data_IF_761117100906
#
_entry.id   IF_761117100906
#
_cell.length_a   1.000
_cell.length_b   1.000
_cell.length_c   1.000
_cell.angle_alpha   90.00
_cell.angle_beta   90.00
_cell.angle_gamma   90.00
#
_symmetry.space_group_name_H-M   'P 1'
#
loop_
_entity.id
_entity.type
_entity.pdbx_description
1 polymer ?
#
# COMPACT_ATOMS: atom_id res chain seq x y z
N UNK A 1 -16.00 1.01 10.61
CA UNK A 1 -14.32 1.19 11.15
C UNK A 1 -14.28 2.92 11.21
N UNK A 2 -13.20 3.11 11.24
CA UNK A 2 -13.11 4.74 11.15
C UNK A 2 -11.07 4.95 10.63
N UNK A 3 -11.26 5.54 9.65
CA UNK A 3 -10.09 5.99 8.89
C UNK A 3 -9.58 7.24 9.00
N UNK A 4 -8.26 7.25 9.17
CA UNK A 4 -6.99 8.64 9.96
C UNK A 4 -6.06 8.84 8.58
N UNK A 5 -6.72 9.93 7.86
CA UNK A 5 -5.47 10.04 6.87
C UNK A 5 -4.68 11.52 7.54
N UNK A 6 -3.33 10.96 6.83
CA UNK A 6 -2.43 12.28 7.24
C UNK A 6 -2.24 13.07 5.70
N UNK A 7 -3.34 14.08 5.73
CA UNK A 7 -3.43 14.75 3.51
C UNK A 7 -2.03 15.84 3.64
N UNK A 8 -1.10 16.13 4.84
CA UNK A 8 -0.20 16.90 4.21
C UNK A 8 0.76 16.20 4.15
N UNK A 9 0.55 14.89 4.38
CA UNK A 9 2.08 13.65 3.90
C UNK A 9 1.96 12.64 3.26
N UNK A 10 1.35 12.57 1.59
CA UNK A 10 0.85 12.23 0.50
C UNK A 10 -0.50 11.32 0.59
N UNK A 11 -1.61 12.16 1.83
CA UNK A 11 -2.95 11.42 1.97
C UNK A 11 -2.71 9.45 2.78
N UNK A 12 -1.46 9.89 3.03
CA UNK A 12 -1.47 8.17 3.69
C UNK A 12 -2.35 8.32 4.74
N UNK A 13 -2.75 6.69 4.61
CA UNK A 13 -3.47 6.31 5.66
C UNK A 13 -3.13 5.80 6.93
N UNK A 14 -3.15 6.66 8.01
CA UNK A 14 -2.24 6.73 9.06
C UNK A 14 -2.87 5.33 10.31
N UNK A 15 -4.20 5.25 10.42
CA UNK A 15 -4.91 4.43 11.12
C UNK A 15 -6.33 4.00 10.73
N UNK A 16 -6.31 2.88 10.96
CA UNK A 16 -7.69 2.08 10.49
C UNK A 16 -7.90 1.62 12.19
N UNK A 17 -8.80 2.08 12.34
CA UNK A 17 -9.52 1.32 13.65
C UNK A 17 -10.71 0.23 13.75
N UNK A 18 -10.95 -0.65 14.13
CA UNK A 18 -11.83 -1.47 14.23
C UNK A 18 -12.44 -1.35 15.29
N UNK A 19 -14.05 -0.16 15.15
CA UNK A 19 -14.67 0.56 16.34
C UNK A 19 -15.07 -0.67 17.14
N UNK A 20 -15.10 -2.16 16.85
CA UNK A 20 -15.89 -3.15 17.61
C UNK A 20 -14.46 -3.73 18.83
N UNK A 21 -13.50 -3.83 18.13
CA UNK A 21 -12.95 -4.50 18.98
C UNK A 21 -11.41 -3.10 19.87
N UNK A 22 -11.77 -1.65 19.34
CA UNK A 22 -10.78 -0.99 19.55
C UNK A 22 -9.71 -0.91 19.30
N UNK A 23 -9.10 -2.01 18.04
CA UNK A 23 -8.08 -2.00 17.68
C UNK A 23 -7.65 -0.99 16.23
N UNK A 24 -6.63 0.03 16.54
CA UNK A 24 -5.74 0.20 15.29
C UNK A 24 -5.33 -1.16 14.37
N UNK A 25 -5.66 -1.35 13.28
CA UNK A 25 -5.62 -2.52 12.25
C UNK A 25 -3.82 -2.03 11.51
N UNK A 26 -3.34 -1.18 11.47
CA UNK A 26 -2.05 -0.54 10.90
C UNK A 26 -0.80 -0.32 11.85
N UNK A 27 0.14 -0.48 11.62
CA UNK A 27 1.30 -0.31 12.63
C UNK A 27 1.56 1.53 12.10
N UNK A 28 2.11 1.79 13.20
CA UNK A 28 2.47 3.79 13.46
C UNK A 28 3.30 3.79 13.91
N UNK A 29 4.15 4.42 13.77
CA UNK A 29 5.36 4.87 14.47
C UNK A 29 4.74 6.43 15.55
N UNK A 30 5.15 6.54 16.72
CA UNK A 30 5.38 7.76 17.99
C UNK A 30 5.38 8.62 17.05
N UNK A 31 6.64 8.76 16.47
CA UNK A 31 7.19 9.71 15.47
C UNK A 31 7.62 9.57 14.12
N UNK A 32 7.32 10.80 13.65
CA UNK A 32 7.44 10.35 11.98
C UNK A 32 8.76 11.23 11.79
N UNK A 33 9.59 10.26 10.85
CA UNK A 33 11.20 10.41 10.73
C UNK A 33 11.42 10.09 9.19
N UNK A 34 10.97 11.44 8.27
CA UNK A 34 11.42 11.48 7.22
C UNK A 34 12.83 10.31 6.69
N UNK A 35 13.20 9.66 5.69
CA UNK A 35 13.94 9.04 5.42
C UNK A 35 14.47 9.27 4.26
N UNK A 36 15.79 9.17 3.64
CA UNK A 36 16.11 9.07 2.63
C UNK A 36 16.62 7.70 1.48
N UNK A 37 15.17 6.70 1.16
CA UNK A 37 14.92 5.59 0.90
C UNK A 37 14.89 5.72 -0.64
N UNK A 38 15.55 4.57 -1.21
CA UNK A 38 15.97 4.99 -2.67
C UNK A 38 16.80 6.02 -3.34
N UNK A 39 15.77 6.70 -3.78
CA UNK A 39 16.03 8.00 -4.82
C UNK A 39 15.93 9.11 -4.08
N UNK A 40 14.68 9.14 -3.20
CA UNK A 40 14.04 10.41 -2.42
C UNK A 40 14.00 10.01 -1.04
N UNK A 41 14.11 11.61 -0.41
CA UNK A 41 13.78 12.09 0.78
C UNK A 41 12.36 11.46 1.35
N UNK A 42 11.81 10.35 0.53
CA UNK A 42 10.04 10.82 0.81
C UNK A 42 9.51 9.44 1.25
N UNK A 43 10.52 9.13 1.91
CA UNK A 43 9.49 7.84 2.86
C UNK A 43 9.99 8.20 4.49
N UNK A 44 8.74 7.73 5.42
CA UNK A 44 8.57 7.68 6.09
C UNK A 44 7.78 5.96 6.67
N UNK A 45 7.99 5.49 8.33
CA UNK A 45 7.21 4.11 8.59
C UNK A 45 6.33 4.70 8.92
N UNK A 46 5.31 3.51 8.54
CA UNK A 46 3.94 3.51 9.61
C UNK A 46 2.39 3.85 8.28
N UNK A 47 1.75 3.48 8.27
CA UNK A 47 0.22 3.74 7.78
C UNK A 47 0.34 2.53 6.45
N UNK A 48 -0.20 3.37 5.67
CA UNK A 48 -0.53 2.55 3.92
C UNK A 48 0.09 4.20 3.25
N UNK A 49 0.95 3.79 2.74
CA UNK A 49 2.08 4.65 1.70
C UNK A 49 1.37 4.32 -0.04
N UNK A 50 0.99 5.63 -0.48
CA UNK A 50 0.49 5.57 -2.15
C UNK A 50 1.73 5.89 -2.79
N UNK A 51 2.01 5.24 -3.89
CA UNK A 51 3.17 5.87 -4.91
C UNK A 51 2.51 5.21 -6.18
N UNK A 52 3.19 6.08 -7.05
CA UNK A 52 3.09 6.44 -8.65
C UNK A 52 4.00 7.25 -9.43
N UNK A 53 4.49 6.67 -10.50
CA UNK A 53 5.05 7.27 -11.47
C UNK A 53 6.46 6.41 -11.76
N UNK A 54 7.17 6.34 -10.36
CA UNK A 54 8.42 5.75 -10.84
C UNK A 54 8.97 4.46 -9.76
N UNK A 55 9.94 3.99 -10.25
CA UNK A 55 10.33 2.66 -9.24
C UNK A 55 10.79 3.93 -7.79
N UNK A 56 10.52 2.88 -6.41
CA UNK A 56 10.51 3.84 -5.54
C UNK A 56 9.71 4.22 -4.74
N UNK A 57 10.05 5.11 -4.02
CA UNK A 57 8.70 5.91 -3.27
C UNK A 57 8.90 7.19 -4.25
N UNK A 58 7.51 7.28 -4.21
CA UNK A 58 7.14 9.16 -4.58
C UNK A 58 7.53 10.04 -4.45
N UNK A 59 7.86 11.05 -4.42
CA UNK A 59 8.13 12.33 -3.80
C UNK A 59 6.69 12.91 -3.26
N UNK A 60 5.51 12.68 -3.59
CA UNK A 60 4.57 13.04 -2.97
C UNK A 60 4.02 12.35 -1.87
N UNK A 61 4.58 11.01 -1.49
CA UNK A 61 4.61 10.96 0.06
C UNK A 61 4.71 11.70 1.08
N UNK A 62 5.80 12.56 1.14
CA UNK A 62 5.57 13.58 1.63
C UNK A 62 5.35 15.26 1.81
N UNK A 63 4.45 15.33 0.79
CA UNK A 63 3.82 16.52 0.52
C UNK A 63 2.08 16.73 1.00
N UNK A 64 1.54 18.05 0.83
CA UNK A 64 0.41 17.92 0.58
C UNK A 64 -0.45 17.43 -0.54
N UNK A 65 -1.91 17.06 -0.53
CA UNK A 65 -2.52 16.56 -1.26
C UNK A 65 -3.96 17.48 -1.56
N UNK A 66 -4.04 17.82 -2.90
CA UNK A 66 -5.59 18.75 -2.89
C UNK A 66 -6.75 17.27 -1.97
N UNK A 67 -7.51 18.05 -1.29
CA UNK A 67 -8.47 17.32 -0.52
C UNK A 67 -10.24 17.63 -1.02
N UNK A 68 -10.47 17.09 -0.96
CA UNK A 68 -12.21 17.17 -1.69
C UNK A 68 -12.82 16.02 -0.97
N UNK A 69 -14.25 16.48 -1.18
CA UNK A 69 -15.20 15.73 -0.42
C UNK A 69 -16.41 15.37 -1.55
N UNK A 70 -16.96 14.40 -1.85
CA UNK A 70 -17.73 13.81 -2.27
C UNK A 70 -18.75 12.74 -2.09
N UNK A 71 -19.27 12.05 -3.05
CA UNK A 71 -20.19 10.88 -3.18
C UNK A 71 -20.45 9.80 -4.06
N UNK A 72 -20.33 8.50 -3.45
CA UNK A 72 -20.57 7.51 -4.96
C UNK A 72 -22.05 8.06 -5.24
N UNK A 73 -22.16 6.87 -6.48
CA UNK A 73 -23.71 6.88 -7.23
C UNK A 73 -24.58 6.51 -6.55
N UNK A 74 -24.24 5.91 -5.25
CA UNK A 74 -25.22 5.05 -4.08
C UNK A 74 -25.39 6.38 -3.02
N UNK A 75 -24.49 7.58 -2.95
CA UNK A 75 -24.58 8.63 -1.54
C UNK A 75 -23.69 8.26 -0.64
N UNK A 76 -22.73 7.34 -0.40
CA UNK A 76 -21.68 7.16 -0.21
C UNK A 76 -20.80 8.71 0.19
N UNK A 77 -20.73 9.10 1.92
CA UNK A 77 -19.56 10.19 1.86
C UNK A 77 -18.02 9.11 1.45
N UNK A 78 -17.47 9.89 0.22
CA UNK A 78 -15.83 10.09 -0.44
C UNK A 78 -14.94 10.97 0.06
N UNK A 79 -14.09 10.45 0.59
CA UNK A 79 -12.98 11.36 1.08
C UNK A 79 -11.61 10.93 -0.34
N UNK A 80 -11.54 12.53 -1.44
CA UNK A 80 -11.16 12.50 -2.45
C UNK A 80 -9.69 13.54 -2.13
N UNK A 81 -8.56 12.36 -2.52
CA UNK A 81 -7.30 13.19 -2.22
C UNK A 81 -6.99 12.94 -4.02
N UNK A 82 -6.11 14.11 -4.24
CA UNK A 82 -5.54 13.82 -5.82
C UNK A 82 -4.36 15.16 -5.95
N UNK A 83 -3.33 14.80 -6.76
CA UNK A 83 -2.53 15.96 -7.18
C UNK A 83 -2.06 15.46 -8.46
N UNK A 84 -1.17 16.29 -8.95
CA UNK A 84 -0.26 16.32 -10.43
C UNK A 84 1.20 15.55 -10.30
N UNK A 85 1.22 14.69 -10.45
CA UNK A 85 2.43 13.96 -10.56
C UNK A 85 3.29 14.52 -11.59
N UNK A 86 4.34 15.23 -11.49
CA UNK A 86 5.08 15.86 -12.81
C UNK A 86 6.12 15.01 -13.16
N UNK A 87 6.48 13.88 -12.82
CA UNK A 87 7.44 13.36 -13.06
C UNK A 87 7.07 12.48 -14.85
N UNK A 88 6.07 12.24 -14.54
CA UNK A 88 4.52 11.21 -15.13
C UNK A 88 4.22 12.63 -16.08
N UNK A 89 3.69 13.34 -15.84
CA UNK A 89 2.96 14.25 -16.18
C UNK A 89 1.37 13.67 -15.48
N UNK A 90 0.62 13.20 -14.86
CA UNK A 90 -0.75 12.88 -14.89
C UNK A 90 -1.08 13.21 -13.69
N UNK A 91 -2.62 13.25 -13.57
CA UNK A 91 -3.30 13.40 -12.63
C UNK A 91 -3.59 12.17 -11.74
N UNK A 92 -3.12 12.60 -10.73
CA UNK A 92 -3.22 11.13 -9.55
C UNK A 92 -4.62 11.84 -8.61
N UNK A 93 -5.23 10.53 -8.44
CA UNK A 93 -6.65 10.67 -7.69
C UNK A 93 -6.85 9.84 -6.71
N UNK A 94 -6.75 9.48 -5.73
CA UNK A 94 -7.45 8.63 -5.18
C UNK A 94 -8.97 8.71 -3.81
N UNK A 95 -9.52 8.35 -4.10
CA UNK A 95 -10.98 7.86 -3.54
C UNK A 95 -11.11 6.83 -2.16
N UNK A 96 -11.82 7.43 -1.30
CA UNK A 96 -11.84 6.39 0.00
C UNK A 96 -13.29 6.66 0.36
N UNK A 97 -14.19 5.50 0.73
CA UNK A 97 -14.98 5.42 1.58
C UNK A 97 -15.46 4.08 2.13
N UNK A 98 -16.50 4.07 3.24
CA UNK A 98 -16.81 3.23 4.22
C UNK A 98 -18.78 3.11 3.57
N UNK A 99 -19.03 1.52 3.54
CA UNK A 99 -20.23 1.52 3.21
C UNK A 99 -21.28 1.10 4.68
N UNK A 100 -21.76 1.57 4.39
CA UNK A 100 -22.61 1.01 6.06
C UNK A 100 -22.60 -0.69 5.90
N UNK A 101 -22.22 -0.98 7.32
CA UNK A 101 -22.41 -2.42 7.79
C UNK A 101 -21.28 -2.97 7.11
N UNK A 102 -19.94 -2.61 6.22
CA UNK A 102 -19.23 -3.40 5.71
C UNK A 102 -18.00 -3.09 6.77
N UNK A 103 -16.98 -4.52 6.61
CA UNK A 103 -15.71 -4.42 7.71
C UNK A 103 -14.05 -4.21 6.89
N UNK A 104 -14.66 -3.41 6.18
CA UNK A 104 -13.63 -2.95 4.66
C UNK A 104 -13.49 -1.02 4.70
N UNK A 105 -12.30 -0.94 4.51
CA UNK A 105 -12.27 0.63 3.86
C UNK A 105 -12.33 0.51 1.86
N UNK A 106 -12.98 0.97 1.33
CA UNK A 106 -13.03 1.09 0.07
C UNK A 106 -11.98 2.19 -0.64
N UNK A 107 -11.13 1.90 -1.31
CA UNK A 107 -9.81 2.66 -1.96
C UNK A 107 -10.17 2.45 -3.69
N UNK A 108 -10.07 3.26 -4.43
CA UNK A 108 -10.54 3.52 -5.37
C UNK A 108 -9.09 4.78 -6.04
N UNK A 109 -8.18 4.11 -6.92
CA UNK A 109 -7.07 4.43 -7.20
C UNK A 109 -7.44 5.05 -8.74
N UNK A 110 -7.36 6.38 -9.07
CA UNK A 110 -7.51 6.57 -10.95
C UNK A 110 -6.25 7.63 -11.03
N UNK A 111 -5.77 7.18 -12.52
CA UNK A 111 -4.58 7.85 -12.92
C UNK A 111 -5.39 8.46 -14.30
N UNK A 112 -5.28 9.53 -14.54
CA UNK A 112 -5.54 10.22 -15.96
C UNK A 112 -4.24 10.91 -16.62
N UNK A 113 -4.35 10.28 -17.80
CA UNK A 113 -2.92 10.34 -18.47
C UNK A 113 -4.02 11.45 -19.46
N UNK A 114 -3.85 12.84 -19.34
CA UNK A 114 -4.27 14.08 -20.54
C UNK A 114 -3.54 14.11 -22.00
N UNK A 115 -2.55 13.88 -21.79
CA UNK A 115 -1.89 13.79 -22.51
C UNK A 115 -1.97 12.66 -24.62
N UNK A 116 -1.23 13.17 -25.37
CA UNK A 116 -1.29 12.69 -26.56
C UNK A 116 0.02 11.31 -26.83
N UNK A 117 0.76 11.01 -25.67
CA UNK A 117 1.34 10.37 -25.20
C UNK A 117 1.40 8.91 -24.35
N UNK A 118 1.81 7.72 -24.61
CA UNK A 118 1.56 6.77 -23.91
C UNK A 118 2.53 7.10 -23.30
N UNK A 119 2.64 6.96 -21.99
CA UNK A 119 2.97 7.40 -20.51
C UNK A 119 3.39 5.53 -19.95
N UNK A 120 4.34 5.29 -19.50
CA UNK A 120 4.82 4.31 -18.82
C UNK A 120 4.10 4.71 -17.80
N UNK A 121 3.38 3.40 -17.14
CA UNK A 121 2.51 3.51 -15.61
C UNK A 121 3.26 2.64 -14.93
N UNK A 122 3.41 2.97 -13.68
CA UNK A 122 3.81 2.44 -12.04
C UNK A 122 3.04 2.98 -10.87
N UNK A 123 2.16 1.86 -10.80
CA UNK A 123 1.42 2.14 -9.48
C UNK A 123 1.89 0.66 -8.13
N UNK A 124 2.18 1.20 -6.43
CA UNK A 124 2.26 0.52 -6.20
C UNK A 124 1.72 1.49 -4.64
N UNK A 125 1.66 0.37 -3.66
CA UNK A 125 1.13 0.45 -2.33
C UNK A 125 1.80 -0.19 -1.16
N UNK A 126 2.32 0.43 -0.16
CA UNK A 126 2.95 0.05 1.12
C UNK A 126 2.31 0.16 2.17
N UNK A 127 1.41 -1.14 2.85
CA UNK A 127 1.03 -1.32 3.86
C UNK A 127 1.63 -1.89 5.32
N UNK A 128 2.02 -1.07 6.46
CA UNK A 128 2.41 -1.56 7.69
C UNK A 128 1.63 -1.68 8.37
N UNK A 129 1.76 -3.35 8.98
CA UNK A 129 0.84 -3.54 10.15
C UNK A 129 1.68 -4.31 11.57
N UNK A 130 1.14 -4.20 12.30
CA UNK A 130 1.92 -4.78 13.57
C UNK A 130 2.06 -6.32 13.47
N UNK A 131 3.40 -6.21 14.01
CA UNK A 131 4.06 -7.99 14.05
C UNK A 131 3.50 -8.67 15.56
N UNK A 132 2.35 -9.15 14.90
CA UNK A 132 1.97 -10.40 15.78
C UNK A 132 2.34 -11.14 16.38
N UNK A 133 2.25 -12.23 17.71
CA UNK A 133 3.00 -13.28 18.25
C UNK A 133 2.20 -14.37 16.92
N UNK A 134 1.28 -14.36 16.99
CA UNK A 134 1.02 -15.76 15.78
C UNK A 134 0.84 -15.20 14.71
N UNK A 135 1.03 -13.73 14.11
CA UNK A 135 0.66 -13.96 12.90
C UNK A 135 1.35 -14.68 11.39
N UNK A 136 0.46 -14.53 10.55
CA UNK A 136 0.87 -15.20 9.29
C UNK A 136 0.72 -14.17 8.10
N UNK A 137 1.17 -14.41 6.65
CA UNK A 137 1.13 -13.57 5.19
C UNK A 137 0.25 -15.13 5.27
N UNK A 138 -1.16 -14.42 4.51
CA UNK A 138 -2.46 -15.43 4.20
C UNK A 138 -2.15 -14.80 2.17
N UNK A 139 -2.11 -15.68 1.14
CA UNK A 139 -1.98 -15.25 0.47
C UNK A 139 -2.34 -16.06 -0.71
N UNK A 140 -3.43 -16.70 -1.86
CA UNK A 140 -3.59 -17.41 -2.66
C UNK A 140 -2.88 -17.81 -3.66
N UNK A 141 -1.60 -17.66 -3.22
CA UNK A 141 -0.24 -18.14 -3.98
C UNK A 141 0.42 -19.44 -3.46
N UNK A 142 0.78 -20.37 -4.44
CA UNK A 142 2.04 -21.61 -4.61
C UNK A 142 3.29 -21.37 -4.75
N UNK A 143 3.39 -20.07 -5.38
CA UNK A 143 4.86 -19.36 -5.55
C UNK A 143 4.74 -18.35 -5.41
N UNK A 144 6.25 -17.39 -5.24
CA UNK A 144 6.73 -16.12 -5.32
C UNK A 144 7.97 -16.25 -5.91
N UNK A 145 8.42 -14.57 -6.26
CA UNK A 145 9.77 -14.18 -6.77
C UNK A 145 10.51 -13.67 -5.58
N UNK A 146 11.54 -13.87 -5.43
CA UNK A 146 12.31 -12.96 -4.85
C UNK A 146 14.16 -12.76 -5.25
N UNK A 147 14.74 -11.79 -4.88
CA UNK A 147 15.82 -11.39 -4.93
C UNK A 147 17.42 -12.71 -4.32
N UNK A 148 17.61 -13.32 -5.26
CA UNK A 148 19.47 -14.06 -4.98
C UNK A 148 20.34 -13.96 -5.45
N UNK A 149 21.44 -13.44 -4.88
CA UNK A 149 22.37 -13.17 -4.98
C UNK A 149 22.51 -12.36 -6.82
N UNK A 150 21.85 -11.41 -6.74
CA UNK A 150 21.44 -10.14 -7.75
C UNK A 150 20.51 -10.32 -8.95
N UNK A 151 20.00 -11.67 -8.63
CA UNK A 151 18.73 -12.25 -10.06
C UNK A 151 17.48 -12.40 -9.27
N UNK A 152 16.70 -12.05 -9.87
CA UNK A 152 15.43 -12.57 -9.25
C UNK A 152 14.99 -14.31 -10.17
N UNK A 153 14.12 -14.72 -8.74
CA UNK A 153 14.26 -16.27 -8.68
C UNK A 153 12.94 -16.51 -7.84
N UNK A 154 12.51 -17.78 -9.22
CA UNK A 154 11.23 -18.01 -8.72
C UNK A 154 11.34 -18.91 -7.83
N UNK A 155 10.08 -19.07 -6.30
CA UNK A 155 10.59 -20.33 -5.54
C UNK A 155 9.06 -20.60 -4.75
N UNK A 156 9.00 -21.90 -4.30
CA UNK A 156 7.69 -22.82 -4.10
C UNK A 156 7.35 -21.81 -2.37
N UNK A 157 6.44 -21.24 -1.98
CA UNK A 157 6.07 -21.10 -0.91
C UNK A 157 4.36 -22.44 0.04
N UNK A 158 5.00 -22.47 1.29
CA UNK A 158 5.61 -21.51 2.30
C UNK A 158 6.21 -21.63 2.41
N UNK A 159 7.38 -22.82 1.74
CA UNK A 159 8.89 -23.14 2.27
C UNK A 159 9.53 -22.64 1.38
N UNK A 160 10.37 -21.92 2.04
CA UNK A 160 11.44 -21.71 1.38
C UNK A 160 13.04 -22.07 1.95
N UNK A 161 14.07 -23.07 1.51
CA UNK A 161 15.08 -23.54 2.05
C UNK A 161 15.03 -23.20 3.41
N UNK A 162 13.90 -24.29 3.74
CA UNK A 162 13.77 -25.02 5.08
C UNK A 162 12.93 -24.09 5.99
N UNK A 163 12.72 -22.83 5.35
CA UNK A 163 12.08 -22.06 6.14
C UNK A 163 10.84 -21.26 5.60
N UNK A 164 9.73 -21.28 6.68
CA UNK A 164 8.27 -21.05 6.50
C UNK A 164 8.28 -19.23 6.23
N UNK A 165 8.20 -18.80 4.95
CA UNK A 165 8.22 -17.70 4.86
C UNK A 165 7.11 -16.56 4.83
N UNK A 166 5.78 -17.57 4.61
CA UNK A 166 4.50 -17.05 5.71
C UNK A 166 4.87 -16.72 7.31
N UNK A 167 5.62 -16.79 8.05
CA UNK A 167 5.57 -16.73 9.51
C UNK A 167 6.81 -15.84 9.48
N UNK A 168 6.56 -14.40 9.32
CA UNK A 168 7.44 -13.61 9.24
C UNK A 168 8.69 -13.40 10.25
N UNK A 169 8.20 -13.96 11.82
CA UNK A 169 9.23 -14.32 12.49
C UNK A 169 10.07 -15.51 12.00
N UNK A 170 9.90 -16.26 11.71
CA UNK A 170 10.99 -17.54 11.30
C UNK A 170 11.99 -16.54 10.17
N UNK A 171 11.82 -15.96 9.24
CA UNK A 171 12.44 -15.15 7.98
C UNK A 171 13.50 -14.50 9.23
N UNK A 172 14.97 -14.73 8.80
CA UNK A 172 16.21 -14.32 10.00
C UNK A 172 16.73 -13.06 9.26
N UNK A 173 16.25 -12.61 8.28
CA UNK A 173 16.80 -11.36 7.66
C UNK A 173 15.40 -10.73 7.08
N UNK A 174 15.77 -9.48 6.66
CA UNK A 174 14.51 -8.60 5.50
C UNK A 174 14.76 -8.98 4.31
N UNK A 175 13.35 -9.85 3.27
CA UNK A 175 13.55 -10.03 2.50
C UNK A 175 12.08 -9.66 1.45
N UNK A 176 11.90 -9.26 0.15
CA UNK A 176 11.13 -9.28 -0.32
C UNK A 176 10.92 -10.35 -1.21
N UNK A 177 9.01 -11.17 -0.97
CA UNK A 177 8.69 -11.81 -1.58
C UNK A 177 7.34 -11.21 -2.34
N UNK A 178 7.35 -11.46 -4.45
CA UNK A 178 6.33 -11.46 -4.61
C UNK A 178 5.61 -12.62 -5.19
N UNK A 179 4.03 -12.35 -4.48
CA UNK A 179 3.65 -13.96 -5.10
C UNK A 179 2.98 -13.38 -6.22
N UNK A 180 3.11 -14.97 -6.55
CA UNK A 180 2.91 -15.31 -7.97
C UNK A 180 1.38 -15.79 -7.99
N UNK A 181 0.28 -14.73 -7.77
CA UNK A 181 -0.60 -15.06 -7.55
C UNK A 181 -1.73 -15.25 -8.83
N UNK A 182 -1.88 -16.74 -9.07
CA UNK A 182 -2.45 -17.17 -10.45
C UNK A 182 -4.17 -16.11 -10.85
N UNK A 183 -4.32 -15.60 -11.90
CA UNK A 183 -5.49 -15.11 -12.35
C UNK A 183 -6.68 -15.12 -12.30
N UNK A 184 -6.71 -16.44 -11.87
CA UNK A 184 -8.23 -17.19 -11.71
C UNK A 184 -8.28 -16.93 -10.04
N UNK A 185 -7.40 -16.74 -9.54
CA UNK A 185 -7.76 -16.62 -7.97
C UNK A 185 -7.80 -15.17 -7.58
N UNK A 186 -8.60 -14.78 -6.29
CA UNK A 186 -9.08 -13.83 -5.78
C UNK A 186 -7.35 -13.22 -5.32
N UNK A 187 -7.12 -11.86 -5.98
CA UNK A 187 -5.87 -11.10 -5.57
C UNK A 187 -6.02 -10.17 -3.97
N UNK A 188 -5.32 -11.12 -3.29
CA UNK A 188 -5.59 -10.66 -1.88
C UNK A 188 -3.92 -10.95 -1.13
N UNK A 189 -3.06 -9.97 0.08
CA UNK A 189 -2.44 -10.61 0.81
C UNK A 189 -3.15 -10.08 2.20
N UNK A 190 -3.08 -10.79 3.41
CA UNK A 190 -3.34 -10.66 4.32
C UNK A 190 -2.79 -10.97 5.53
#
# INVERSE_FOLDING_TARGET
>A
LKAVFLTEYGGRLWELWDKKTGKNLLYTNDVLRFSNLAIRNAWFSGGVEWNLGIIGHNPLTTEPLYVAKTQTDEGDPVLRMYEYERIRGVIWQMDFWLEEACPYLNCRMRIVNDSNQVIPMYWWSNMAVPEYENGRVVVPAEQAFTGRKGMIVKVDIPMVDGVEVTDYKKIPNSVDYFFAIPEEKPKFIA
#
